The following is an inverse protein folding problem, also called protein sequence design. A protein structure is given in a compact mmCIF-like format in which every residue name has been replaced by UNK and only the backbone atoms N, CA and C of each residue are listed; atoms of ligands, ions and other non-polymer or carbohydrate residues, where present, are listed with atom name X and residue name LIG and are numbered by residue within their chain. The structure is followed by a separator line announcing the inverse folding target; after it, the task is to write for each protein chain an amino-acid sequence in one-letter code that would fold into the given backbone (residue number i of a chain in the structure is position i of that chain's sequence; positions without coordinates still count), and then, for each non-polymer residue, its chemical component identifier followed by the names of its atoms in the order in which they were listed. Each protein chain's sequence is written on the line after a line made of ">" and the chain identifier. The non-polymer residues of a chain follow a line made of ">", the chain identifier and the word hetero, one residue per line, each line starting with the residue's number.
data_IF_474984199107
#
_entry.id   IF_474984199107
#
_cell.length_a   1.000
_cell.length_b   1.000
_cell.length_c   1.000
_cell.angle_alpha   90.00
_cell.angle_beta   90.00
_cell.angle_gamma   90.00
#
_symmetry.space_group_name_H-M   'P 1'
#
loop_
_entity.id
_entity.type
_entity.pdbx_description
1 polymer ?
#
# COMPACT_ATOMS: atom_id res chain seq x y z
N UNK A 1 13.50 12.72 -0.86
CA UNK A 1 12.74 13.34 -0.12
C UNK A 1 11.20 12.81 -0.64
N UNK A 2 10.94 11.70 -0.13
CA UNK A 2 9.66 11.22 0.00
C UNK A 2 9.04 10.11 1.00
N UNK A 3 7.95 9.57 0.77
CA UNK A 3 7.54 8.44 1.59
C UNK A 3 7.30 7.16 1.35
N UNK A 4 7.48 6.30 2.67
CA UNK A 4 7.43 4.81 1.86
C UNK A 4 6.53 4.08 3.41
N UNK A 5 5.89 3.20 3.22
CA UNK A 5 5.26 2.14 4.38
C UNK A 5 6.41 1.70 5.35
N UNK A 6 6.17 1.47 6.46
CA UNK A 6 7.36 1.16 7.05
C UNK A 6 6.68 0.12 7.84
N UNK A 7 5.65 -0.01 8.02
CA UNK A 7 4.38 -0.95 9.05
C UNK A 7 3.35 -1.34 8.37
N UNK A 8 2.76 -2.39 7.46
CA UNK A 8 3.73 -3.59 7.65
C UNK A 8 4.46 -3.28 6.69
N UNK A 9 5.95 -4.18 6.70
CA UNK A 9 7.03 -3.83 5.75
C UNK A 9 6.71 -4.53 4.60
N UNK A 10 6.99 -3.55 3.95
CA UNK A 10 6.86 -3.77 2.25
C UNK A 10 7.40 -5.03 1.76
N UNK A 11 7.22 -5.52 0.11
CA UNK A 11 8.16 -6.20 -0.40
C UNK A 11 9.37 -5.68 -0.62
N UNK A 12 10.77 -6.31 -0.66
CA UNK A 12 11.49 -6.07 -0.77
C UNK A 12 12.02 -4.91 0.65
N UNK A 13 11.50 -4.71 1.25
CA UNK A 13 11.51 -3.38 2.24
C UNK A 13 13.42 -3.93 3.01
N UNK A 14 13.81 -2.92 3.20
CA UNK A 14 15.07 -3.08 4.68
C UNK A 14 14.64 -3.07 5.88
N UNK A 15 13.05 -3.43 6.38
CA UNK A 15 12.84 -3.40 7.24
C UNK A 15 12.10 -4.53 7.66
N UNK A 16 11.93 -5.22 6.00
CA UNK A 16 11.65 -6.89 6.74
C UNK A 16 12.69 -7.71 6.93
N UNK A 17 12.83 -8.63 7.59
CA UNK A 17 13.45 -9.92 8.28
C UNK A 17 13.82 -10.76 7.11
N UNK A 18 12.41 -10.86 6.06
CA UNK A 18 12.41 -11.86 5.22
C UNK A 18 13.52 -11.14 3.73
N UNK A 19 14.23 -10.81 3.89
CA UNK A 19 14.67 -10.08 2.35
C UNK A 19 16.24 -9.84 2.86
N UNK A 20 17.43 -10.31 2.23
CA UNK A 20 18.62 -10.02 2.09
C UNK A 20 19.50 -9.22 0.79
N UNK A 21 20.93 -8.98 1.30
CA UNK A 21 21.51 -8.90 0.44
C UNK A 21 21.01 -7.95 -0.85
N UNK A 22 21.14 -8.32 -2.18
CA UNK A 22 20.35 -7.84 -3.18
C UNK A 22 19.28 -7.82 -3.60
N UNK A 23 18.31 -8.94 -2.69
CA UNK A 23 16.45 -8.27 -2.64
C UNK A 23 16.05 -7.25 -2.45
N UNK A 24 17.17 -5.96 -1.45
CA UNK A 24 16.50 -5.57 -0.89
C UNK A 24 16.70 -4.14 -1.48
N UNK A 25 15.40 -3.56 -1.47
CA UNK A 25 15.50 -1.95 -2.03
C UNK A 25 15.38 -1.04 -1.35
N UNK A 26 16.44 -0.24 -1.47
CA UNK A 26 16.54 0.62 0.11
C UNK A 26 16.03 2.45 -0.64
N UNK A 27 15.55 1.90 -1.85
CA UNK A 27 14.47 3.24 -2.36
C UNK A 27 13.42 2.96 -2.13
N UNK A 28 12.24 2.38 -1.09
CA UNK A 28 11.46 2.38 -1.01
C UNK A 28 10.40 3.68 -1.13
N UNK A 29 10.70 4.90 -1.00
CA UNK A 29 10.28 6.33 -0.92
C UNK A 29 10.22 6.88 -2.05
N UNK A 30 10.71 6.09 -3.18
CA UNK A 30 10.32 6.68 -4.76
C UNK A 30 9.44 6.64 -5.25
N UNK A 31 8.71 7.47 -5.90
CA UNK A 31 7.31 6.95 -6.54
C UNK A 31 7.47 6.21 -7.89
N UNK A 32 5.97 5.65 -8.09
CA UNK A 32 6.05 4.69 -9.70
C UNK A 32 6.79 5.17 -10.88
N UNK A 33 7.36 4.02 -11.31
CA UNK A 33 7.94 4.96 -12.55
C UNK A 33 7.97 3.51 -13.80
N UNK A 34 8.19 3.80 -15.08
CA UNK A 34 8.69 3.23 -15.40
C UNK A 34 9.62 1.76 -15.31
N UNK A 35 10.60 2.18 -14.29
CA UNK A 35 11.18 1.09 -13.73
C UNK A 35 10.63 0.45 -12.44
N UNK A 36 9.81 1.33 -11.47
CA UNK A 36 9.07 0.74 -10.84
C UNK A 36 7.35 0.84 -10.86
N UNK A 37 7.16 -0.13 -11.72
CA UNK A 37 6.01 -0.06 -12.48
C UNK A 37 4.42 -0.49 -11.02
N UNK A 38 3.54 -0.41 -11.66
CA UNK A 38 2.54 -0.50 -11.01
C UNK A 38 1.85 -1.78 -11.50
N UNK A 39 1.37 -2.96 -10.55
CA UNK A 39 1.27 -2.51 -8.88
C UNK A 39 2.74 -2.77 -8.09
N UNK A 40 2.69 -2.72 -6.91
CA UNK A 40 3.70 -3.21 -6.08
C UNK A 40 5.06 -3.15 -6.19
N UNK A 41 5.63 -1.57 -7.39
CA UNK A 41 6.63 -1.77 -8.17
C UNK A 41 7.25 -2.14 -8.80
N UNK A 42 6.52 -3.10 -9.09
CA UNK A 42 7.29 -4.02 -9.93
C UNK A 42 7.29 -5.65 -9.30
N UNK A 43 7.50 -5.76 -7.83
CA UNK A 43 7.99 -6.74 -7.54
C UNK A 43 7.00 -7.62 -7.30
N UNK A 44 7.39 -9.35 -7.58
CA UNK A 44 6.71 -10.20 -7.44
C UNK A 44 5.85 -10.74 -5.67
N UNK A 45 5.30 -11.84 -5.74
CA UNK A 45 5.07 -11.99 -4.10
C UNK A 45 6.02 -12.21 -3.44
N UNK A 46 5.74 -11.89 -2.10
CA UNK A 46 6.85 -12.19 -0.85
C UNK A 46 6.22 -13.05 -0.33
N UNK A 47 6.81 -13.12 1.16
CA UNK A 47 6.81 -13.89 2.63
C UNK A 47 5.49 -13.05 2.97
N UNK A 48 4.64 -13.39 4.22
CA UNK A 48 4.09 -12.77 5.01
C UNK A 48 4.75 -11.90 5.79
N UNK A 49 4.43 -10.90 5.72
CA UNK A 49 5.37 -9.82 6.81
C UNK A 49 4.20 -9.44 8.26
N UNK A 50 3.28 -9.75 8.18
CA UNK A 50 1.97 -9.86 9.25
C UNK A 50 0.82 -10.38 9.12
N UNK A 51 0.04 -11.09 10.27
CA UNK A 51 -1.30 -11.89 10.49
C UNK A 51 -1.98 -10.98 11.15
N UNK A 52 -3.27 -10.98 10.69
CA UNK A 52 -4.50 -10.20 11.17
C UNK A 52 -5.48 -11.21 10.82
N UNK A 53 -6.49 -10.83 11.80
CA UNK A 53 -8.06 -11.64 11.63
C UNK A 53 -8.85 -10.39 11.01
N UNK A 54 -9.16 -11.40 10.17
CA UNK A 54 -10.97 -11.17 9.76
C UNK A 54 -11.79 -10.07 10.40
N UNK A 55 -12.49 -9.01 10.01
CA UNK A 55 -12.77 -7.88 11.09
C UNK A 55 -12.08 -7.53 12.16
N UNK A 56 -10.92 -7.71 12.05
CA UNK A 56 -9.85 -6.69 12.95
C UNK A 56 -9.06 -5.69 12.01
N UNK A 57 -8.20 -4.99 12.47
CA UNK A 57 -7.56 -3.63 11.79
C UNK A 57 -6.22 -4.00 11.30
N UNK A 58 -5.68 -3.63 10.23
CA UNK A 58 -4.18 -3.18 10.20
C UNK A 58 -3.60 -2.03 10.89
N UNK A 59 -2.85 -1.87 11.44
CA UNK A 59 -2.14 -0.97 12.15
C UNK A 59 -0.75 -0.78 10.82
N UNK A 60 -0.81 0.62 10.66
CA UNK A 60 0.13 1.06 9.31
C UNK A 60 0.68 2.72 9.81
N UNK A 61 2.01 2.10 9.87
CA UNK A 61 3.38 3.49 10.12
C UNK A 61 3.85 3.70 8.90
N UNK A 62 3.78 4.88 8.17
CA UNK A 62 4.43 5.87 7.13
C UNK A 62 6.16 6.49 7.82
N UNK A 63 6.34 6.50 7.06
CA UNK A 63 7.72 7.33 7.22
C UNK A 63 8.29 7.53 6.45
N UNK A 64 9.45 8.72 5.96
CA UNK A 64 10.41 9.19 4.92
C UNK A 64 10.80 10.88 5.76
N UNK A 65 10.83 11.71 4.38
CA UNK A 65 11.89 12.55 4.58
C UNK A 65 10.76 13.98 4.14
N UNK A 66 9.56 13.56 3.07
CA UNK A 66 8.89 14.71 3.06
C UNK A 66 7.50 14.08 2.08
N UNK A 67 6.45 14.66 2.79
CA UNK A 67 5.25 14.19 2.74
C UNK A 67 4.54 15.44 1.86
N UNK A 68 5.20 16.50 1.27
CA UNK A 68 5.08 17.13 0.17
C UNK A 68 3.38 17.56 0.89
N UNK A 69 3.33 18.42 1.75
CA UNK A 69 1.89 18.96 2.31
C UNK A 69 0.69 18.12 2.54
N UNK A 70 0.96 16.55 2.53
CA UNK A 70 0.11 15.48 2.24
C UNK A 70 -0.31 15.04 0.85
N UNK A 71 -1.71 15.07 0.79
CA UNK A 71 -2.40 14.65 -0.18
C UNK A 71 -3.49 13.51 -0.39
N UNK A 72 -3.74 12.99 -0.85
CA UNK A 72 -4.21 11.54 -1.02
C UNK A 72 -4.34 10.10 -0.42
N UNK A 73 -4.38 9.32 0.55
CA UNK A 73 -3.75 8.07 0.40
C UNK A 73 -5.29 7.27 0.10
N UNK A 74 -4.54 6.14 -0.63
CA UNK A 74 -6.14 4.91 0.32
C UNK A 74 -5.19 3.74 0.53
N UNK A 75 -5.49 3.03 1.18
CA UNK A 75 -5.22 1.86 1.76
C UNK A 75 -6.10 0.61 1.20
N UNK A 76 -5.47 -0.31 1.07
CA UNK A 76 -6.22 -1.20 -0.20
C UNK A 76 -6.24 -2.97 -0.34
N UNK A 77 -6.24 -3.49 0.12
CA UNK A 77 -6.52 -5.23 -0.01
C UNK A 77 -6.95 -6.27 -1.37
N UNK A 78 -6.02 -6.82 -1.75
CA UNK A 78 -6.21 -7.81 -2.72
C UNK A 78 -6.37 -9.47 -1.86
N UNK A 79 -7.33 -9.70 -2.65
CA UNK A 79 -7.12 -11.30 -2.11
C UNK A 79 -7.59 -12.34 -3.22
N UNK A 80 -6.60 -11.82 -4.58
CA UNK A 80 -6.49 -12.74 -5.93
C UNK A 80 -4.85 -12.09 -6.45
N UNK A 81 -4.19 -12.45 -5.34
CA UNK A 81 -2.67 -12.14 -5.69
C UNK A 81 -2.36 -10.85 -6.19
N UNK A 82 -2.85 -9.46 -5.88
CA UNK A 82 -2.19 -8.64 -6.35
C UNK A 82 -2.69 -7.61 -8.02
N UNK A 83 -3.74 -8.59 -8.21
CA UNK A 83 -4.29 -8.27 -9.64
C UNK A 83 -5.66 -7.21 -9.63
N UNK A 84 -6.67 -7.31 -8.57
CA UNK A 84 -7.22 -6.37 -7.95
C UNK A 84 -7.17 -5.99 -6.62
N UNK A 85 -7.80 -4.23 -6.02
CA UNK A 85 -7.49 -3.79 -5.36
C UNK A 85 -8.57 -3.49 -4.71
N UNK A 86 -9.31 -3.69 -3.56
CA UNK A 86 -10.29 -3.14 -3.35
C UNK A 86 -9.67 -2.26 -1.68
N UNK A 87 -10.52 -0.64 -1.83
CA UNK A 87 -10.37 0.10 -0.79
C UNK A 87 -10.78 -0.15 0.13
N UNK A 88 -10.30 -0.08 1.84
CA UNK A 88 -10.58 -0.18 3.10
C UNK A 88 -10.85 0.93 3.40
N UNK A 89 -10.13 2.01 3.25
CA UNK A 89 -9.47 3.16 4.19
C UNK A 89 -9.02 4.22 3.08
N UNK A 90 -9.76 5.66 2.73
CA UNK A 90 -9.52 6.54 2.33
C UNK A 90 -9.06 8.42 2.98
N UNK A 91 -7.53 8.63 2.60
CA UNK A 91 -7.70 9.53 3.41
C UNK A 91 -7.53 10.91 2.64
N UNK A 92 -8.28 11.96 2.49
CA UNK A 92 -8.58 12.65 1.51
C UNK A 92 -7.55 14.07 2.16
N UNK A 93 -6.80 14.60 1.21
CA UNK A 93 -6.30 15.87 0.88
C UNK A 93 -5.40 16.26 2.19
N UNK A 94 -5.01 15.34 3.38
CA UNK A 94 -4.20 15.53 4.30
C UNK A 94 -3.63 14.24 4.62
N UNK A 95 -3.37 12.97 3.98
CA UNK A 95 -2.57 11.74 4.25
C UNK A 95 -1.14 12.14 4.80
N UNK A 96 -0.80 11.57 6.08
CA UNK A 96 0.61 12.24 6.64
C UNK A 96 0.68 13.34 7.19
N UNK A 97 -0.20 14.77 6.90
CA UNK A 97 0.02 16.06 7.16
C UNK A 97 0.07 15.61 9.00
N UNK A 98 -0.87 15.24 9.10
CA UNK A 98 -1.25 15.30 10.68
C UNK A 98 -0.78 13.94 11.85
N UNK A 99 -0.75 12.77 11.50
CA UNK A 99 -0.48 11.59 11.84
C UNK A 99 0.11 10.93 10.61
N UNK A 100 1.33 10.07 10.93
CA UNK A 100 1.71 8.93 10.07
C UNK A 100 1.13 7.96 10.75
N UNK A 101 0.99 7.27 11.36
CA UNK A 101 0.08 6.09 11.74
C UNK A 101 -1.78 6.19 11.41
N UNK A 102 -2.17 4.98 10.98
CA UNK A 102 -3.49 4.47 10.14
C UNK A 102 -4.19 3.41 10.90
N UNK A 103 -5.13 3.20 11.40
CA UNK A 103 -5.96 2.24 11.52
C UNK A 103 -6.72 1.43 10.01
N UNK A 104 -6.26 0.56 9.58
CA UNK A 104 -7.28 -0.09 8.79
C UNK A 104 -8.24 -1.10 8.80
N UNK A 105 -9.41 -1.03 8.86
CA UNK A 105 -10.38 -2.26 8.49
C UNK A 105 -10.32 -2.96 7.74
N UNK A 106 -10.10 -4.85 8.13
CA UNK A 106 -10.36 -5.99 7.59
C UNK A 106 -11.89 -6.58 7.61
N UNK A 107 -12.65 -6.57 6.21
CA UNK A 107 -14.16 -6.77 6.60
C UNK A 107 -13.92 -8.22 7.08
N UNK A 108 -15.24 -8.41 7.96
CA UNK A 108 -15.27 -9.79 8.89
C UNK A 108 -15.20 -10.65 7.80
N UNK A 109 -15.88 -10.88 6.41
CA UNK A 109 -16.21 -12.06 5.86
C UNK A 109 -14.58 -11.99 4.82
N UNK A 110 -13.56 -11.02 4.95
CA UNK A 110 -12.21 -11.44 4.08
C UNK A 110 -12.02 -12.96 3.87
N UNK A 111 -11.37 -12.86 3.18
CA UNK A 111 -10.91 -14.65 2.61
C UNK A 111 -9.83 -15.13 3.76
N UNK A 112 -9.62 -16.21 4.00
CA UNK A 112 -8.63 -17.05 4.73
C UNK A 112 -7.90 -16.89 4.15
N UNK A 113 -6.41 -16.62 4.40
CA UNK A 113 -5.25 -17.08 3.49
C UNK A 113 -4.45 -16.09 3.85
N UNK A 114 -3.14 -15.86 2.38
CA UNK A 114 -2.68 -14.81 1.91
C UNK A 114 -3.34 -13.57 1.29
N UNK A 115 -2.73 -12.61 1.35
CA UNK A 115 -3.67 -11.31 0.93
C UNK A 115 -2.26 -9.85 0.86
N UNK A 116 -2.63 -9.23 0.06
CA UNK A 116 -1.60 -8.22 -0.58
C UNK A 116 -2.28 -7.24 0.41
N UNK A 117 -1.90 -6.20 0.69
CA UNK A 117 -1.92 -5.08 1.56
C UNK A 117 -1.11 -3.84 0.57
N UNK A 118 -1.45 -2.65 0.21
CA UNK A 118 -1.05 -1.90 -0.33
C UNK A 118 -1.67 -0.30 0.29
N UNK A 119 -0.23 0.37 0.32
CA UNK A 119 -0.26 1.69 0.48
C UNK A 119 -0.38 2.33 -0.91
N UNK A 120 -1.32 3.59 -0.86
CA UNK A 120 -1.09 4.55 -1.96
C UNK A 120 -1.44 5.43 -2.00
N UNK A 121 -0.58 6.54 -2.84
CA UNK A 121 -0.18 8.08 -2.25
C UNK A 121 -0.51 9.17 -3.38
N UNK A 122 -1.15 9.85 -3.86
CA UNK A 122 -0.89 11.05 -4.85
C UNK A 122 -0.16 12.30 -3.76
N UNK A 123 0.48 12.87 -3.82
CA UNK A 123 1.61 13.46 -3.29
C UNK A 123 0.37 15.50 -3.85
N UNK A 124 -0.06 15.89 -2.71
CA UNK A 124 -0.65 17.20 -3.05
C UNK A 124 0.34 18.12 -3.24
N UNK A 125 1.41 18.38 -3.13
CA UNK A 125 1.96 19.63 -3.47
C UNK A 125 3.60 18.88 -4.65
N UNK A 126 4.23 19.43 -5.50
CA UNK A 126 5.10 18.81 -6.36
C UNK A 126 5.19 18.59 -7.40
N UNK A 127 5.96 17.80 -7.86
CA UNK A 127 5.49 16.30 -9.04
C UNK A 127 4.49 16.25 -9.17
N UNK A 128 3.34 15.54 -10.18
CA UNK A 128 2.36 14.88 -10.65
C UNK A 128 3.08 13.10 -9.88
N UNK A 129 2.84 12.99 -8.73
CA UNK A 129 3.17 11.42 -8.48
C UNK A 129 2.44 10.53 -7.97
N UNK A 130 2.22 9.33 -7.96
CA UNK A 130 2.08 8.35 -7.87
C UNK A 130 2.98 7.50 -7.02
N UNK A 131 2.33 6.69 -5.95
CA UNK A 131 3.22 6.19 -4.58
C UNK A 131 2.52 4.92 -4.60
N UNK A 132 3.15 3.76 -4.54
CA UNK A 132 2.45 2.40 -3.98
C UNK A 132 4.19 1.65 -3.08
N UNK A 133 3.16 1.36 -1.86
CA UNK A 133 4.03 -0.20 -1.21
C UNK A 133 3.18 -1.02 -1.07
N UNK A 134 3.41 -1.93 -1.18
CA UNK A 134 2.83 -3.35 -1.20
C UNK A 134 2.94 -4.37 0.03
N UNK A 135 2.32 -4.85 1.18
CA UNK A 135 3.08 -5.79 1.80
C UNK A 135 2.26 -7.29 1.64
N UNK A 136 2.80 -8.27 1.51
CA UNK A 136 2.08 -9.54 1.73
C UNK A 136 1.25 -9.63 3.25
N UNK A 137 0.57 -10.57 3.27
CA UNK A 137 -0.01 -10.71 4.99
C UNK A 137 -0.36 -11.68 4.63
N UNK A 138 -1.10 -12.35 5.83
CA UNK A 138 -2.23 -13.66 5.99
C UNK A 138 -3.34 -12.77 7.13
N UNK A 139 -4.38 -13.00 6.35
CA UNK A 139 -6.00 -12.80 7.16
C UNK A 139 -6.19 -14.58 7.46
N UNK A 140 -6.78 -14.77 9.25
CA UNK A 140 -7.02 -15.71 9.56
C UNK A 140 -8.65 -15.27 10.07
N UNK A 141 -9.86 -16.36 10.43
CA UNK A 141 -10.61 -16.37 11.24
C UNK A 141 -11.76 -15.95 10.27
N UNK A 142 -11.69 -15.74 9.25
CA UNK A 142 -12.49 -15.02 7.77
C UNK A 142 -13.32 -16.72 7.23
N UNK A 143 -14.59 -16.35 6.93
CA UNK A 143 -15.63 -17.23 6.02
C UNK A 143 -15.78 -17.40 4.74
N UNK A 144 -15.10 -15.94 4.10
CA UNK A 144 -15.67 -15.40 2.52
C UNK A 144 -15.04 -16.08 1.70
N UNK A 145 -15.14 -15.43 0.21
CA UNK A 145 -14.62 -15.87 -1.09
C UNK A 145 -13.99 -14.69 -1.51
N UNK A 146 -14.43 -13.65 -1.28
CA UNK A 146 -14.16 -12.49 -2.32
C UNK A 146 -13.92 -11.28 -0.92
N UNK A 147 -13.64 -10.34 -1.09
CA UNK A 147 -13.87 -8.65 -0.62
C UNK A 147 -14.38 -8.05 -1.76
N UNK A 148 -15.23 -7.13 -1.57
CA UNK A 148 -15.81 -5.93 -2.40
C UNK A 148 -15.97 -4.59 -1.77
N UNK A 149 -16.09 -3.54 -2.88
CA UNK A 149 -15.50 -2.21 -2.20
C UNK A 149 -15.03 -1.48 -3.51
N UNK A 150 -14.26 -0.15 -3.18
CA UNK A 150 -14.86 0.65 -4.29
C UNK A 150 -12.88 0.17 -4.45
N UNK A 151 -12.70 0.44 -6.15
CA UNK A 151 -10.94 -0.33 -6.72
C UNK A 151 -10.32 0.94 -6.27
N UNK A 152 -9.01 0.98 -6.05
CA UNK A 152 -7.85 1.79 -5.60
C UNK A 152 -7.81 2.45 -7.13
N UNK A 153 -7.93 3.52 -6.67
CA UNK A 153 -7.73 4.67 -7.52
C UNK A 153 -6.17 4.82 -8.34
N UNK A 154 -6.26 4.76 -9.68
CA UNK A 154 -4.56 4.71 -9.90
C UNK A 154 -4.62 6.32 -11.23
N UNK A 155 -3.94 6.97 -10.97
CA UNK A 155 -3.78 8.11 -12.03
C UNK A 155 -2.23 8.71 -11.64
N UNK A 156 -1.68 9.79 -12.49
CA UNK A 156 -0.65 10.26 -12.45
C UNK A 156 0.54 9.00 -13.07
N UNK A 157 0.22 8.15 -13.50
CA UNK A 157 1.09 6.97 -14.54
C UNK A 157 1.00 7.24 -16.38
N UNK A 158 1.74 6.20 -16.97
CA UNK A 158 1.52 6.47 -18.48
C UNK A 158 0.65 5.32 -18.70
N UNK A 159 -0.47 6.17 -19.47
CA UNK A 159 -1.86 6.03 -19.92
C UNK A 159 -3.02 6.01 -18.72
N UNK A 160 -2.61 6.55 -17.48
CA UNK A 160 -4.34 6.53 -16.34
C UNK A 160 -4.17 8.44 -16.78
N UNK A 161 -5.21 8.67 -15.69
CA UNK A 161 -5.72 10.11 -15.86
C UNK A 161 -4.77 10.72 -15.03
N UNK A 162 -4.34 11.82 -15.47
CA UNK A 162 -3.40 12.83 -14.74
C UNK A 162 -4.72 13.75 -14.34
N UNK A 163 -4.55 13.90 -13.03
CA UNK A 163 -5.37 14.76 -11.82
C UNK A 163 -4.67 15.78 -11.34
N UNK A 164 -5.61 16.93 -11.56
CA UNK A 164 -4.63 18.35 -10.90
C UNK A 164 -4.44 18.66 -9.89
N UNK A 165 -4.09 19.61 -9.00
CA UNK A 165 -3.91 19.85 -7.71
C UNK A 165 -5.06 20.29 -6.78
#
# INVERSE_FOLDING_TARGET
>A
AHMEMINPAPRRSKLSTAYKGDEIDYDMTSPLSAKLPYPCRGYGPGPSTATYQAGGTISVDLDGGADHNGGHCQFSLSVDGGKTFVVMKTVMGNCMSSSRHYEVPIPKNAPNGKAVFAWSWINKTGNREYYMNCADITIQGGGGNCISGPKNLVVDLPNYAQIPE
#
